data_IF_764169559848
#
_entry.id   IF_764169559848
#
_cell.length_a   1.000
_cell.length_b   1.000
_cell.length_c   1.000
_cell.angle_alpha   90.00
_cell.angle_beta   90.00
_cell.angle_gamma   90.00
#
_symmetry.space_group_name_H-M   'P 1'
#
loop_
_entity.id
_entity.type
_entity.pdbx_description
1 polymer ?
#
# COMPACT_ATOMS: atom_id res chain seq x y z
N UNK A 1 19.70 -18.19 7.99
CA UNK A 1 18.60 -19.33 7.58
C UNK A 1 18.45 -17.96 6.48
N UNK A 2 18.19 -18.41 4.91
CA UNK A 2 18.03 -17.83 3.95
C UNK A 2 16.76 -17.50 3.69
N UNK A 3 16.36 -15.98 3.67
CA UNK A 3 14.60 -15.75 3.78
C UNK A 3 13.79 -16.55 3.16
N UNK A 4 14.27 -16.95 1.87
CA UNK A 4 13.34 -18.11 0.89
C UNK A 4 13.06 -19.20 1.35
N UNK A 5 13.64 -19.87 2.60
CA UNK A 5 13.50 -21.48 3.51
C UNK A 5 12.15 -20.69 4.60
N UNK A 6 11.67 -19.62 4.47
CA UNK A 6 10.94 -19.44 5.43
C UNK A 6 9.92 -19.99 5.37
N UNK A 7 9.15 -20.49 6.42
CA UNK A 7 7.88 -21.37 6.03
C UNK A 7 6.81 -20.36 6.76
N UNK A 8 5.99 -20.17 5.97
CA UNK A 8 4.80 -19.19 6.24
C UNK A 8 4.04 -19.42 6.86
N UNK A 9 3.70 -20.90 7.45
CA UNK A 9 3.07 -21.51 8.28
C UNK A 9 3.68 -20.93 10.03
N UNK A 10 5.13 -20.49 10.18
CA UNK A 10 5.54 -19.91 11.26
C UNK A 10 4.53 -18.59 12.10
N UNK A 11 4.40 -17.96 10.60
CA UNK A 11 3.94 -16.36 11.11
C UNK A 11 2.14 -16.31 10.90
N UNK A 12 1.50 -16.98 11.38
CA UNK A 12 0.23 -17.60 11.78
C UNK A 12 0.35 -17.54 13.09
N UNK A 13 -1.22 -17.04 13.49
CA UNK A 13 -1.85 -16.41 14.69
C UNK A 13 -3.58 -16.80 14.52
N UNK A 14 -3.96 -16.57 15.45
CA UNK A 14 -5.88 -17.04 15.46
C UNK A 14 -6.44 -15.72 15.35
N UNK A 15 -7.22 -15.13 14.02
CA UNK A 15 -7.51 -13.94 14.04
C UNK A 15 -8.95 -14.25 13.97
N UNK A 16 -9.79 -13.97 15.30
CA UNK A 16 -11.31 -14.05 15.60
C UNK A 16 -11.99 -12.74 14.28
N UNK A 17 -13.49 -13.55 14.20
CA UNK A 17 -13.92 -12.61 13.26
C UNK A 17 -14.33 -11.36 13.91
N UNK A 18 -15.14 -11.58 14.98
CA UNK A 18 -15.50 -10.84 15.47
C UNK A 18 -14.43 -9.44 16.23
N UNK A 19 -12.92 -10.13 15.59
CA UNK A 19 -12.15 -8.40 15.67
C UNK A 19 -11.84 -7.75 14.53
N UNK A 20 -11.97 -8.44 12.96
CA UNK A 20 -12.29 -7.67 12.12
C UNK A 20 -12.97 -6.44 12.19
N UNK A 21 -12.53 -5.02 11.67
CA UNK A 21 -13.50 -4.19 11.55
C UNK A 21 -14.03 -4.02 10.64
N UNK A 22 -15.22 -4.05 10.47
CA UNK A 22 -16.14 -3.83 8.90
C UNK A 22 -16.53 -2.44 8.78
N UNK A 23 -16.13 -1.51 9.54
CA UNK A 23 -16.63 -0.22 9.64
C UNK A 23 -15.71 0.70 10.58
N UNK A 24 -15.51 1.77 9.77
CA UNK A 24 -14.30 2.40 10.59
C UNK A 24 -15.41 3.18 11.71
N UNK A 25 -14.53 3.82 13.09
CA UNK A 25 -15.30 4.44 14.11
C UNK A 25 -16.01 5.89 13.34
N UNK A 26 -16.40 6.72 13.88
CA UNK A 26 -17.06 8.02 13.44
C UNK A 26 -15.34 8.79 13.73
N UNK A 27 -15.31 8.96 14.84
CA UNK A 27 -13.62 9.63 14.13
C UNK A 27 -12.10 8.57 14.15
N UNK A 28 -11.96 9.21 12.86
CA UNK A 28 -10.67 8.38 12.90
C UNK A 28 -9.80 8.51 13.75
N UNK A 29 -9.53 9.42 14.36
CA UNK A 29 -8.16 9.40 15.33
C UNK A 29 -8.61 9.00 16.48
N UNK A 30 -9.53 8.34 16.76
CA UNK A 30 -10.35 7.86 18.05
C UNK A 30 -9.77 6.26 17.99
N UNK A 31 -9.40 5.75 16.98
CA UNK A 31 -8.68 4.64 16.96
C UNK A 31 -7.67 4.20 17.67
N UNK A 32 -7.40 2.76 18.78
CA UNK A 32 -6.07 2.73 19.54
C UNK A 32 -5.05 2.51 18.63
N UNK A 33 -4.21 3.19 19.30
CA UNK A 33 -2.88 2.99 19.07
C UNK A 33 -2.01 2.06 19.93
N UNK A 34 -1.53 1.13 19.65
CA UNK A 34 -0.49 0.28 20.42
C UNK A 34 1.10 0.26 19.64
N UNK A 35 1.68 0.88 20.82
CA UNK A 35 3.07 1.16 21.03
C UNK A 35 3.67 0.51 21.12
N UNK A 36 4.90 -0.06 20.49
CA UNK A 36 6.40 -0.76 20.74
C UNK A 36 7.62 -0.43 20.43
N UNK A 37 8.19 -0.36 21.37
CA UNK A 37 9.37 -0.18 21.16
C UNK A 37 10.36 -0.76 22.61
N UNK A 38 11.80 -0.79 22.27
CA UNK A 38 12.62 -1.34 23.55
C UNK A 38 12.48 -2.42 24.20
N UNK A 39 10.93 -3.30 23.76
CA UNK A 39 10.86 -4.69 24.26
C UNK A 39 9.48 -3.81 25.32
N UNK A 40 8.73 -2.86 25.37
CA UNK A 40 7.91 -2.57 26.22
C UNK A 40 6.57 -2.26 25.06
N UNK A 41 5.62 -2.66 25.70
CA UNK A 41 4.40 -2.58 24.97
C UNK A 41 3.38 -1.31 25.95
N UNK A 42 3.34 -0.31 25.00
CA UNK A 42 2.02 0.58 25.22
C UNK A 42 0.99 0.81 24.56
N UNK A 43 -0.23 1.69 24.93
CA UNK A 43 -1.52 1.93 24.60
C UNK A 43 -2.07 3.58 24.41
N UNK A 44 -2.26 4.11 23.37
CA UNK A 44 -2.93 5.06 23.43
C UNK A 44 -4.35 5.35 22.71
N UNK A 45 -4.62 6.69 22.19
CA UNK A 45 -5.35 7.02 20.60
C UNK A 45 -4.52 7.60 20.08
N UNK A 46 -5.06 7.19 18.57
CA UNK A 46 -4.39 7.91 17.45
C UNK A 46 -4.43 9.32 17.29
N UNK A 47 -4.99 10.04 18.10
CA UNK A 47 -4.84 11.27 18.42
C UNK A 47 -3.84 11.93 19.21
N UNK A 48 -3.26 10.88 19.91
CA UNK A 48 -2.05 11.46 20.95
C UNK A 48 -0.48 11.01 20.21
N UNK A 49 -0.70 10.44 18.76
CA UNK A 49 0.75 10.02 18.29
C UNK A 49 1.73 10.83 18.31
N UNK A 50 1.70 12.16 17.96
CA UNK A 50 2.37 13.13 18.22
C UNK A 50 3.50 12.68 19.58
N UNK A 51 2.51 12.69 20.75
CA UNK A 51 3.66 12.18 21.98
C UNK A 51 4.70 11.52 22.27
N UNK A 52 4.63 10.19 21.25
CA UNK A 52 4.82 8.57 21.12
C UNK A 52 6.20 8.79 19.91
N UNK A 53 6.40 10.04 19.29
CA UNK A 53 7.25 10.05 17.80
C UNK A 53 8.98 10.73 18.62
N UNK A 54 9.78 10.66 18.03
CA UNK A 54 10.86 11.41 18.19
C UNK A 54 11.03 13.03 18.04
N UNK A 55 11.18 13.71 18.42
CA UNK A 55 11.31 14.76 17.89
C UNK A 55 12.71 14.75 16.32
N UNK A 56 12.01 15.88 15.90
CA UNK A 56 12.52 16.16 14.60
C UNK A 56 12.28 15.16 13.51
N UNK A 57 11.61 14.30 13.94
CA UNK A 57 11.49 12.97 13.18
C UNK A 57 10.88 13.25 11.97
N UNK A 58 11.15 12.22 10.24
CA UNK A 58 10.37 12.72 9.42
C UNK A 58 9.37 11.52 9.06
N UNK A 59 8.15 11.93 8.97
CA UNK A 59 7.06 10.82 9.21
C UNK A 59 6.79 10.92 7.51
N UNK A 60 6.57 9.36 7.04
CA UNK A 60 6.50 9.74 5.44
C UNK A 60 5.27 8.97 4.83
N UNK A 61 4.33 9.69 4.06
CA UNK A 61 3.00 8.73 3.97
C UNK A 61 2.99 8.30 2.53
N UNK A 62 1.61 7.98 2.10
CA UNK A 62 1.66 7.33 1.09
C UNK A 62 0.63 7.98 0.09
N UNK A 63 0.49 9.02 -0.41
CA UNK A 63 -0.61 10.39 -1.38
C UNK A 63 -1.47 9.64 -2.03
N UNK A 64 -1.31 8.16 -2.14
CA UNK A 64 -1.99 7.76 -3.48
C UNK A 64 -3.55 7.82 -3.31
N UNK A 65 -4.32 8.06 -4.24
CA UNK A 65 -5.88 8.32 -4.40
C UNK A 65 -6.53 6.75 -4.73
N UNK A 66 -7.25 5.92 -3.59
CA UNK A 66 -8.63 4.87 -3.91
C UNK A 66 -9.25 5.25 -5.08
N UNK A 67 -9.38 4.39 -6.53
CA UNK A 67 -10.51 4.77 -7.90
C UNK A 67 -11.30 3.50 -7.45
N UNK A 68 -12.61 3.97 -8.10
CA UNK A 68 -13.98 3.28 -7.77
C UNK A 68 -13.93 2.17 -9.03
N UNK A 69 -12.63 1.29 -8.84
CA UNK A 69 -12.36 -0.02 -9.66
C UNK A 69 -13.01 -1.23 -9.57
N UNK A 70 -14.31 -1.24 -9.12
CA UNK A 70 -15.08 -1.98 -9.20
C UNK A 70 -16.45 -1.53 -9.78
N UNK A 71 -17.05 -2.36 -10.96
CA UNK A 71 -18.19 -2.01 -11.60
C UNK A 71 -18.87 -3.21 -11.94
N UNK A 72 -20.32 -3.09 -11.36
CA UNK A 72 -21.14 -3.68 -11.40
C UNK A 72 -22.22 -3.50 -12.83
N UNK A 73 -21.93 -4.76 -13.66
CA UNK A 73 -22.72 -4.78 -14.81
C UNK A 73 -24.55 -6.23 -14.79
N UNK A 74 -25.17 -5.58 -14.95
CA UNK A 74 -26.77 -6.52 -15.30
C UNK A 74 -26.83 -6.92 -16.37
N UNK A 75 -26.52 -8.29 -16.62
CA UNK A 75 -27.31 -8.71 -17.85
C UNK A 75 -29.05 -8.82 -17.95
N UNK A 76 -29.49 -8.82 -19.18
CA UNK A 76 -31.00 -8.87 -19.09
C UNK A 76 -31.69 -10.14 -18.51
N UNK A 77 -31.46 -11.15 -18.24
CA UNK A 77 -31.47 -12.44 -17.45
C UNK A 77 -31.20 -11.89 -16.16
N UNK A 78 -31.14 -10.76 -15.83
CA UNK A 78 -30.42 -10.83 -14.17
C UNK A 78 -29.62 -11.15 -13.60
N UNK A 79 -28.54 -11.83 -14.08
CA UNK A 79 -27.22 -12.02 -13.86
C UNK A 79 -26.07 -10.99 -13.70
N UNK A 80 -25.73 -10.73 -11.99
CA UNK A 80 -24.66 -9.71 -11.71
C UNK A 80 -23.66 -10.65 -12.25
N UNK A 81 -22.86 -9.56 -12.95
CA UNK A 81 -21.49 -9.87 -13.74
C UNK A 81 -20.20 -8.34 -12.98
N UNK A 82 -19.13 -8.30 -12.34
CA UNK A 82 -18.50 -7.61 -11.44
C UNK A 82 -17.47 -7.88 -11.90
N UNK A 83 -16.74 -6.60 -12.57
CA UNK A 83 -15.36 -6.09 -12.94
C UNK A 83 -14.62 -5.48 -12.10
N UNK A 84 -13.65 -6.22 -11.41
CA UNK A 84 -12.87 -5.45 -10.57
C UNK A 84 -11.85 -4.75 -11.87
N UNK A 85 -11.40 -3.73 -11.87
CA UNK A 85 -10.12 -3.07 -12.74
C UNK A 85 -8.88 -3.37 -11.84
N UNK A 86 -7.28 -4.06 -12.21
CA UNK A 86 -6.62 -3.98 -11.53
C UNK A 86 -5.59 -3.57 -11.81
N UNK A 87 -4.89 -3.75 -12.84
CA UNK A 87 -3.80 -2.86 -13.69
C UNK A 87 -4.07 -2.67 -15.25
N UNK A 88 -3.55 -1.39 -15.70
CA UNK A 88 -3.47 -1.38 -17.56
C UNK A 88 -2.45 -2.04 -18.23
N UNK A 89 -2.89 -2.96 -19.32
CA UNK A 89 -1.91 -3.11 -19.96
C UNK A 89 -0.34 -2.32 -20.13
N UNK A 90 1.15 -2.87 -20.24
CA UNK A 90 1.77 -1.87 -20.26
C UNK A 90 2.30 -0.78 -21.33
N UNK A 91 1.30 -0.91 -22.34
CA UNK A 91 1.26 -0.22 -23.80
C UNK A 91 0.67 1.35 -23.39
N UNK A 92 0.16 1.43 -22.40
CA UNK A 92 -0.06 2.83 -21.65
C UNK A 92 0.86 2.91 -20.82
N UNK A 93 2.20 3.07 -20.65
CA UNK A 93 2.99 3.41 -19.76
C UNK A 93 2.66 4.04 -18.31
N UNK A 94 1.66 3.43 -17.82
CA UNK A 94 1.31 3.12 -16.12
C UNK A 94 0.22 3.41 -16.05
N UNK A 95 -0.52 3.62 -14.85
CA UNK A 95 -2.15 3.53 -14.27
C UNK A 95 -2.75 5.28 -14.58
N UNK A 96 -1.65 5.90 -14.61
CA UNK A 96 -1.77 7.22 -14.31
C UNK A 96 -2.09 7.99 -16.06
N UNK A 97 -1.57 7.30 -17.12
CA UNK A 97 -2.04 7.36 -18.58
C UNK A 97 -3.28 6.80 -19.05
N UNK A 98 -3.33 5.84 -18.23
CA UNK A 98 -4.37 4.60 -18.71
C UNK A 98 -5.99 5.13 -17.87
N UNK A 99 -5.63 5.91 -16.97
CA UNK A 99 -6.61 6.30 -16.47
C UNK A 99 -7.42 8.31 -17.53
N UNK A 100 -6.64 8.85 -17.73
CA UNK A 100 -6.71 9.75 -18.89
C UNK A 100 -7.20 9.21 -20.10
N UNK A 101 -6.72 7.65 -20.81
CA UNK A 101 -7.42 7.78 -21.70
C UNK A 101 -9.34 7.96 -21.82
N UNK A 102 -9.83 7.99 -23.10
CA UNK A 102 -11.18 8.94 -23.54
C UNK A 102 -11.72 7.84 -24.45
N UNK A 103 -13.17 7.92 -24.31
CA UNK A 103 -13.64 6.92 -25.23
C UNK A 103 -13.51 5.48 -24.92
N UNK A 104 -12.48 4.96 -25.10
CA UNK A 104 -11.55 3.53 -24.77
C UNK A 104 -10.99 3.14 -24.22
N UNK A 105 -10.75 2.00 -23.47
CA UNK A 105 -9.32 1.64 -22.37
C UNK A 105 -9.33 0.05 -22.74
N UNK A 106 -8.20 -0.94 -22.75
CA UNK A 106 -8.31 -2.05 -22.45
C UNK A 106 -7.55 -2.07 -20.73
N UNK A 107 -7.94 -3.16 -19.86
CA UNK A 107 -7.68 -3.24 -18.31
C UNK A 107 -7.70 -4.36 -18.12
N UNK A 108 -6.56 -4.88 -17.20
CA UNK A 108 -6.36 -6.33 -16.58
C UNK A 108 -7.55 -6.37 -15.27
N UNK A 109 -8.43 -7.31 -15.24
CA UNK A 109 -9.67 -6.99 -14.14
C UNK A 109 -9.89 -8.36 -14.03
N UNK A 110 -10.20 -8.63 -12.49
CA UNK A 110 -10.93 -10.05 -11.86
C UNK A 110 -12.35 -9.82 -12.22
N UNK A 111 -12.76 -10.94 -12.57
CA UNK A 111 -14.44 -11.02 -12.71
C UNK A 111 -15.03 -11.89 -12.04
N UNK A 112 -15.84 -11.22 -11.30
CA UNK A 112 -16.97 -12.01 -10.25
C UNK A 112 -17.98 -12.01 -11.24
N UNK A 113 -18.35 -13.60 -10.97
CA UNK A 113 -19.44 -14.12 -11.51
C UNK A 113 -19.21 -14.53 -13.07
N UNK A 114 -17.53 -14.49 -13.74
CA UNK A 114 -16.73 -15.31 -15.03
C UNK A 114 -17.96 -16.01 -15.72
N UNK A 115 -18.21 -17.14 -15.17
CA UNK A 115 -18.74 -18.41 -15.74
C UNK A 115 -19.83 -17.96 -16.69
N UNK A 116 -20.55 -16.90 -15.97
CA UNK A 116 -22.13 -16.34 -16.37
C UNK A 116 -21.59 -15.31 -17.50
N UNK A 117 -20.80 -14.81 -18.02
CA UNK A 117 -20.27 -13.93 -18.98
C UNK A 117 -19.15 -15.10 -20.23
N UNK A 118 -20.55 -15.22 -21.01
CA UNK A 118 -19.79 -15.56 -22.77
C UNK A 118 -18.93 -14.86 -23.88
N UNK A 119 -17.59 -15.33 -23.87
CA UNK A 119 -17.14 -14.52 -24.73
C UNK A 119 -17.71 -14.14 -25.96
N UNK A 120 -17.75 -12.91 -26.39
CA UNK A 120 -18.51 -12.74 -27.81
C UNK A 120 -19.97 -11.38 -27.28
N UNK A 121 -19.92 -11.73 -25.59
CA UNK A 121 -21.31 -11.07 -24.95
C UNK A 121 -20.75 -9.81 -24.80
N UNK A 122 -21.40 -8.78 -24.84
CA UNK A 122 -20.77 -7.14 -24.26
C UNK A 122 -21.93 -7.02 -23.37
N UNK A 123 -21.52 -6.48 -22.17
CA UNK A 123 -21.95 -5.83 -21.35
C UNK A 123 -21.93 -4.68 -21.17
N UNK A 124 -23.52 -4.08 -20.77
CA UNK A 124 -23.49 -2.41 -21.15
C UNK A 124 -24.05 -2.03 -20.27
N UNK A 125 -24.31 -0.92 -19.39
CA UNK A 125 -24.43 -0.29 -18.34
C UNK A 125 -24.95 1.13 -18.52
N UNK A 126 -25.99 1.45 -18.38
CA UNK A 126 -26.36 2.94 -18.42
C UNK A 126 -26.45 4.10 -17.25
N UNK A 127 -26.50 4.84 -17.48
CA UNK A 127 -26.36 5.46 -16.36
C UNK A 127 -27.04 6.91 -15.90
N UNK A 128 -27.16 7.28 -15.12
CA UNK A 128 -28.08 8.72 -14.95
C UNK A 128 -27.13 10.16 -15.74
N UNK A 129 -27.66 10.71 -16.90
CA UNK A 129 -26.71 11.75 -17.47
C UNK A 129 -25.98 11.41 -18.87
N UNK A 130 -26.72 10.24 -19.08
CA UNK A 130 -26.55 9.54 -20.25
C UNK A 130 -24.98 9.05 -20.27
N UNK A 131 -24.53 8.50 -19.39
CA UNK A 131 -23.23 7.92 -19.71
C UNK A 131 -23.57 6.49 -20.07
N UNK A 132 -23.10 6.24 -20.93
CA UNK A 132 -23.08 4.72 -21.35
C UNK A 132 -21.73 3.78 -21.51
N UNK A 133 -21.72 2.95 -20.83
CA UNK A 133 -20.37 1.97 -20.48
C UNK A 133 -20.74 0.87 -21.31
N UNK A 134 -19.96 -0.03 -22.13
CA UNK A 134 -19.93 -1.23 -22.67
C UNK A 134 -18.06 -2.03 -22.25
N UNK A 135 -18.56 -3.45 -21.84
CA UNK A 135 -17.63 -3.95 -21.29
C UNK A 135 -17.60 -5.43 -22.51
N UNK A 136 -16.27 -5.74 -23.24
CA UNK A 136 -15.94 -6.49 -24.26
C UNK A 136 -15.14 -7.19 -23.79
N UNK A 137 -15.13 -8.82 -23.57
CA UNK A 137 -14.17 -9.68 -23.09
C UNK A 137 -13.34 -10.11 -24.56
N UNK A 138 -11.72 -10.38 -24.31
CA UNK A 138 -10.70 -10.13 -25.26
C UNK A 138 -10.09 -10.77 -24.58
N UNK A 139 -9.23 -11.59 -23.65
CA UNK A 139 -8.64 -12.49 -23.46
C UNK A 139 -8.78 -13.32 -21.92
N UNK A 140 -8.72 -14.54 -21.75
CA UNK A 140 -8.01 -14.41 -20.25
C UNK A 140 -6.13 -14.81 -20.09
N UNK A 141 -6.08 -14.25 -19.27
CA UNK A 141 -4.70 -14.14 -18.79
C UNK A 141 -4.59 -14.99 -17.52
N UNK A 142 -3.85 -16.32 -17.27
CA UNK A 142 -4.13 -16.87 -15.73
C UNK A 142 -5.32 -16.59 -14.97
N UNK A 143 -5.56 -16.06 -13.88
CA UNK A 143 -6.66 -15.89 -13.03
C UNK A 143 -7.03 -14.70 -13.49
N UNK A 144 -6.22 -13.56 -14.02
CA UNK A 144 -7.16 -12.58 -14.80
C UNK A 144 -7.65 -12.31 -16.10
N UNK A 145 -8.11 -11.30 -16.64
CA UNK A 145 -9.19 -11.20 -17.65
C UNK A 145 -8.58 -9.90 -18.36
N UNK A 146 -8.28 -9.82 -19.73
CA UNK A 146 -8.11 -8.46 -20.45
C UNK A 146 -9.31 -8.33 -20.81
N UNK A 147 -9.72 -6.94 -20.41
CA UNK A 147 -11.62 -6.48 -21.05
C UNK A 147 -10.87 -5.04 -21.70
N UNK A 148 -11.73 -5.22 -22.47
CA UNK A 148 -11.90 -3.56 -23.15
C UNK A 148 -12.70 -2.64 -22.94
N UNK A 149 -12.81 -1.81 -21.95
CA UNK A 149 -13.94 -0.96 -22.20
C UNK A 149 -13.85 0.12 -23.42
N UNK A 150 -15.63 0.67 -23.61
CA UNK A 150 -15.68 1.64 -24.24
C UNK A 150 -16.89 2.29 -23.78
N UNK A 151 -17.25 3.77 -24.19
CA UNK A 151 -18.24 4.75 -23.64
C UNK A 151 -18.53 6.22 -24.47
N UNK A 152 -19.31 6.27 -24.13
CA UNK A 152 -20.18 7.64 -24.29
C UNK A 152 -20.39 8.26 -23.39
N UNK A 153 -20.32 9.34 -23.43
CA UNK A 153 -19.60 10.32 -24.29
C UNK A 153 -18.28 9.97 -24.14
N UNK A 154 -17.81 9.90 -25.29
CA UNK A 154 -16.07 9.97 -26.01
C UNK A 154 -15.19 10.61 -25.06
N UNK A 155 -15.56 11.66 -24.73
CA UNK A 155 -14.67 12.72 -24.17
C UNK A 155 -14.17 13.36 -22.73
N UNK A 156 -15.32 11.72 -21.93
CA UNK A 156 -14.62 11.61 -20.37
C UNK A 156 -13.82 10.33 -20.71
N UNK A 157 -12.81 11.27 -19.79
CA UNK A 157 -11.70 10.03 -19.29
C UNK A 157 -12.37 9.02 -18.24
N UNK A 158 -11.24 7.55 -18.89
CA UNK A 158 -11.33 6.66 -17.54
C UNK A 158 -11.38 6.78 -16.47
N UNK A 159 -11.11 7.98 -15.43
CA UNK A 159 -11.17 8.14 -14.00
C UNK A 159 -12.68 8.62 -13.73
N UNK A 160 -13.11 9.63 -14.90
CA UNK A 160 -14.89 10.02 -14.65
C UNK A 160 -15.54 9.00 -15.02
N UNK A 161 -15.20 8.37 -15.95
CA UNK A 161 -16.54 6.91 -16.07
C UNK A 161 -16.55 5.94 -14.85
N UNK A 162 -14.70 5.75 -14.28
CA UNK A 162 -14.81 4.85 -12.90
C UNK A 162 -15.44 5.48 -12.30
N UNK A 163 -15.40 7.16 -11.47
CA UNK A 163 -15.99 7.61 -10.65
C UNK A 163 -17.54 7.84 -10.93
N UNK A 164 -18.13 7.71 -11.90
CA UNK A 164 -19.49 7.84 -12.24
C UNK A 164 -20.10 6.78 -12.74
N UNK A 165 -19.54 5.07 -12.62
CA UNK A 165 -19.76 3.74 -13.42
C UNK A 165 -19.26 2.79 -12.12
N UNK A 166 -18.47 3.03 -11.26
CA UNK A 166 -17.72 1.95 -10.60
C UNK A 166 -18.16 2.72 -8.98
N UNK A 167 -17.53 1.84 -8.05
CA UNK A 167 -17.41 1.82 -6.51
C UNK A 167 -16.21 1.47 -5.58
N UNK A 168 -16.41 1.98 -4.71
CA UNK A 168 -14.72 1.51 -4.13
C UNK A 168 -14.74 -0.07 -3.87
N UNK A 169 -13.33 0.22 -3.86
CA UNK A 169 -12.92 -1.91 -3.75
C UNK A 169 -12.83 -2.15 -2.34
N UNK A 170 -13.62 -2.13 -1.70
CA UNK A 170 -13.04 -2.73 -0.34
C UNK A 170 -12.56 -3.90 -0.69
N UNK A 171 -11.46 -4.04 0.60
CA UNK A 171 -10.72 -5.59 1.23
C UNK A 171 -11.69 -6.60 0.79
N UNK A 172 -11.31 -7.97 0.56
CA UNK A 172 -12.06 -9.29 0.68
C UNK A 172 -12.56 -9.08 1.91
N UNK A 173 -11.82 -9.36 2.84
CA UNK A 173 -12.01 -9.89 4.57
C UNK A 173 -13.57 -8.60 5.55
N UNK A 174 -13.88 -7.90 4.45
CA UNK A 174 -14.87 -6.86 4.55
C UNK A 174 -16.27 -7.34 3.77
N UNK A 175 -16.52 -8.67 4.76
CA UNK A 175 -17.76 -9.11 4.04
C UNK A 175 -19.02 -8.54 3.92
N UNK A 176 -19.21 -7.23 3.71
CA UNK A 176 -20.28 -6.25 3.31
C UNK A 176 -20.08 -5.24 1.62
N UNK A 177 -21.27 -4.96 1.54
CA UNK A 177 -20.64 -4.22 0.33
C UNK A 177 -20.45 -3.27 0.38
N UNK A 178 -19.70 -2.21 -0.69
CA UNK A 178 -19.44 -0.36 -0.45
C UNK A 178 -20.68 0.14 -0.31
N UNK A 179 -20.88 1.13 0.60
CA UNK A 179 -21.87 2.16 1.22
C UNK A 179 -21.44 3.18 0.55
N UNK A 180 -22.04 4.21 0.33
CA UNK A 180 -21.63 5.83 0.10
C UNK A 180 -20.68 6.59 0.91
N UNK A 181 -20.75 5.65 1.54
CA UNK A 181 -19.65 6.75 3.03
C UNK A 181 -18.67 6.14 2.55
N UNK A 182 -17.95 4.94 2.23
CA UNK A 182 -16.87 4.23 1.97
C UNK A 182 -15.94 5.23 0.97
N UNK A 183 -16.19 5.60 0.21
CA UNK A 183 -15.66 6.68 -1.06
C UNK A 183 -15.20 7.41 -0.52
N UNK A 184 -15.09 8.31 0.64
CA UNK A 184 -14.97 9.01 1.70
C UNK A 184 -14.32 8.79 2.63
N UNK A 185 -14.68 7.35 3.39
CA UNK A 185 -13.81 6.44 4.64
C UNK A 185 -12.35 6.07 3.95
N UNK A 186 -12.77 5.23 3.10
CA UNK A 186 -11.56 4.25 2.79
C UNK A 186 -10.76 5.12 1.81
N UNK A 187 -10.15 6.31 2.33
CA UNK A 187 -9.31 7.97 1.87
C UNK A 187 -8.42 8.46 2.72
N UNK A 188 -7.51 8.35 2.67
CA UNK A 188 -6.97 9.25 3.51
C UNK A 188 -7.30 10.98 3.30
N UNK A 189 -6.98 11.55 4.28
CA UNK A 189 -7.93 13.07 3.81
C UNK A 189 -6.22 13.87 2.96
N UNK A 190 -5.68 13.15 2.75
CA UNK A 190 -4.02 13.33 2.06
C UNK A 190 -4.18 13.08 0.59
N UNK A 191 -5.26 12.40 0.38
CA UNK A 191 -4.82 11.94 -1.07
C UNK A 191 -5.21 12.63 -2.26
N UNK A 192 -4.17 12.56 -3.25
CA UNK A 192 -4.06 13.39 -4.39
C UNK A 192 -3.62 12.48 -5.65
N UNK A 193 -3.24 11.24 -5.60
CA UNK A 193 -3.04 10.75 -6.95
C UNK A 193 -3.22 9.45 -7.33
N UNK A 194 -4.84 10.08 -8.39
CA UNK A 194 -5.48 8.57 -8.68
C UNK A 194 -4.82 7.71 -8.95
N UNK A 195 -5.01 6.36 -8.98
CA UNK A 195 -4.60 4.86 -9.55
C UNK A 195 -4.15 4.06 -8.87
N UNK A 196 -4.69 4.09 -7.36
CA UNK A 196 -4.56 3.22 -6.43
C UNK A 196 -6.11 2.10 -6.57
N UNK A 197 -6.14 0.54 -6.02
CA UNK A 197 -7.09 -0.26 -6.18
C UNK A 197 -7.46 -0.29 -4.75
N UNK A 198 -6.17 0.19 -3.55
CA UNK A 198 -6.53 -0.17 -2.21
C UNK A 198 -6.14 0.99 -1.52
N UNK A 199 -6.36 1.69 -0.41
CA UNK A 199 -6.53 2.71 0.20
C UNK A 199 -4.72 2.45 0.90
N UNK A 200 -4.01 3.30 1.56
CA UNK A 200 -2.81 3.12 2.44
C UNK A 200 -3.36 3.21 3.36
N UNK A 201 -3.81 1.99 4.47
CA UNK A 201 -5.41 2.45 5.24
C UNK A 201 -4.71 2.43 6.80
N UNK A 202 -2.99 2.41 6.71
CA UNK A 202 -2.45 2.92 8.23
C UNK A 202 -2.99 4.56 8.20
N UNK A 203 -2.26 5.15 6.96
CA UNK A 203 -3.18 6.89 7.13
C UNK A 203 -4.33 7.29 7.39
N UNK A 204 -5.28 6.56 7.29
CA UNK A 204 -6.94 6.29 7.40
C UNK A 204 -7.51 7.27 9.23
N UNK A 205 -6.59 6.73 9.48
CA UNK A 205 -6.79 7.54 11.33
C UNK A 205 -5.83 8.99 11.76
N UNK A 206 -5.31 9.31 10.57
CA UNK A 206 -4.83 10.98 10.40
C UNK A 206 -5.83 11.99 10.20
N UNK A 207 -5.61 12.59 11.07
CA UNK A 207 -6.52 13.81 11.01
C UNK A 207 -5.98 15.67 10.65
N UNK A 208 -6.78 16.42 10.24
CA UNK A 208 -5.89 17.67 10.33
C UNK A 208 -5.41 17.99 11.41
N UNK A 209 -5.98 17.73 12.44
CA UNK A 209 -5.66 17.96 14.14
C UNK A 209 -4.46 16.94 14.37
N UNK A 210 -4.08 16.04 14.58
CA UNK A 210 -2.60 15.12 14.20
C UNK A 210 -2.03 16.03 13.34
N UNK A 211 -1.92 16.10 12.43
CA UNK A 211 -0.71 16.96 11.37
C UNK A 211 -0.34 18.13 12.25
N UNK A 212 -1.25 19.14 13.36
CA UNK A 212 -0.87 20.24 13.89
C UNK A 212 -0.07 20.09 14.98
N UNK A 213 -0.33 18.72 15.47
CA UNK A 213 -0.11 18.36 16.65
C UNK A 213 1.39 17.49 16.59
N UNK A 214 1.79 17.07 15.12
CA UNK A 214 3.22 16.90 14.66
C UNK A 214 3.73 18.03 14.60
N UNK A 215 3.37 18.97 13.69
CA UNK A 215 3.80 20.48 13.90
C UNK A 215 4.45 20.87 15.04
N UNK A 216 3.46 21.24 16.23
CA UNK A 216 3.94 21.73 17.15
C UNK A 216 4.67 20.59 17.79
N UNK A 217 5.01 20.05 17.65
CA UNK A 217 6.27 18.70 18.16
C UNK A 217 7.28 18.00 17.55
N UNK A 218 7.36 19.86 16.58
CA UNK A 218 8.68 19.80 15.54
C UNK A 218 9.14 18.42 14.95
N UNK A 219 8.12 17.49 14.30
CA UNK A 219 8.17 16.47 13.64
C UNK A 219 7.47 16.92 12.16
N UNK A 220 8.17 16.62 11.45
CA UNK A 220 8.20 16.79 9.37
C UNK A 220 7.17 15.79 8.88
N UNK A 221 6.91 16.01 8.03
CA UNK A 221 6.20 15.23 7.04
C UNK A 221 6.22 15.07 5.62
N UNK A 222 6.08 14.52 4.80
CA UNK A 222 6.09 14.51 3.50
C UNK A 222 5.46 12.56 3.07
N UNK A 223 5.59 13.11 1.54
CA UNK A 223 4.51 12.03 1.00
C UNK A 223 5.31 11.50 -0.28
N UNK A 224 5.44 10.13 -0.23
CA UNK A 224 5.48 9.23 -1.74
C UNK A 224 3.99 8.60 -2.23
N UNK A 225 3.98 8.45 -3.84
CA UNK A 225 3.44 7.71 -4.04
C UNK A 225 3.50 6.23 -4.78
N UNK A 226 2.91 5.58 -3.91
CA UNK A 226 2.93 4.12 -4.55
C UNK A 226 1.06 3.47 -4.66
N UNK A 227 1.28 3.02 -5.97
CA UNK A 227 -0.54 2.76 -6.60
C UNK A 227 -0.50 1.48 -5.84
N UNK A 228 -1.33 1.05 -5.11
CA UNK A 228 -1.07 0.08 -4.65
C UNK A 228 -2.40 -0.99 -5.52
N UNK A 229 -1.69 -2.39 -5.70
CA UNK A 229 -2.20 -3.47 -6.54
C UNK A 229 -3.26 -4.05 -5.87
N UNK A 230 -4.29 -4.57 -6.43
CA UNK A 230 -5.13 -5.65 -5.64
C UNK A 230 -4.20 -6.91 -5.14
N UNK A 231 -3.52 -7.07 -5.40
CA UNK A 231 -2.38 -8.60 -4.83
C UNK A 231 -2.02 -8.42 -3.29
N UNK A 232 -1.91 -7.01 -2.79
CA UNK A 232 -1.81 -6.87 -1.56
C UNK A 232 -2.70 -7.30 -0.49
N UNK A 233 -3.90 -7.92 -1.10
CA UNK A 233 -4.78 -8.42 -0.04
C UNK A 233 -4.99 -10.23 -0.43
N UNK A 234 -4.09 -10.31 -0.96
CA UNK A 234 -3.94 -11.86 -1.02
C UNK A 234 -2.76 -12.87 -0.34
N UNK A 235 -3.88 -13.57 0.41
CA UNK A 235 -2.36 -14.52 1.45
C UNK A 235 -1.30 -14.98 0.53
N UNK A 236 -0.39 -15.52 1.35
CA UNK A 236 0.64 -16.16 0.52
C UNK A 236 0.34 -17.36 0.45
N UNK A 237 0.21 -17.94 -1.09
CA UNK A 237 -0.52 -19.85 -1.41
C UNK A 237 1.29 -20.77 -1.56
N UNK A 238 1.95 -20.38 -1.18
CA UNK A 238 3.35 -21.10 -1.39
C UNK A 238 3.49 -21.94 0.40
N UNK A 239 4.45 -22.74 0.42
CA UNK A 239 4.71 -23.28 1.74
C UNK A 239 5.70 -22.20 2.45
N UNK A 240 6.84 -21.69 1.71
CA UNK A 240 7.75 -21.29 1.77
C UNK A 240 8.01 -19.89 1.70
N UNK A 241 8.31 -18.87 2.03
CA UNK A 241 8.55 -17.47 1.40
C UNK A 241 9.16 -17.42 -0.07
N UNK A 242 10.24 -18.12 -0.29
CA UNK A 242 10.55 -18.33 -1.85
C UNK A 242 9.75 -19.23 -3.14
N UNK A 243 8.94 -19.42 -2.86
CA UNK A 243 7.78 -19.91 -3.47
C UNK A 243 6.70 -18.76 -4.10
N UNK A 244 6.90 -18.01 -3.14
CA UNK A 244 5.88 -16.28 -3.12
C UNK A 244 6.58 -15.16 -4.36
N UNK A 245 5.85 -15.02 -5.15
CA UNK A 245 6.05 -13.81 -6.28
C UNK A 245 5.58 -12.76 -5.22
N UNK A 246 6.01 -11.72 -5.61
CA UNK A 246 5.77 -10.37 -5.15
C UNK A 246 5.23 -9.96 -6.20
N UNK A 247 4.26 -8.71 -6.36
CA UNK A 247 3.66 -8.02 -7.23
C UNK A 247 4.52 -6.89 -7.47
N UNK A 248 4.97 -6.46 -8.68
CA UNK A 248 5.23 -5.08 -9.29
C UNK A 248 4.56 -3.92 -8.66
N UNK A 249 5.45 -3.34 -7.71
CA UNK A 249 4.35 -1.89 -7.60
C UNK A 249 4.83 -0.80 -8.22
N UNK A 250 4.59 0.23 -8.51
CA UNK A 250 4.92 1.76 -9.29
C UNK A 250 5.05 2.74 -8.11
N UNK A 251 6.60 3.21 -7.98
CA UNK A 251 6.74 4.34 -7.10
C UNK A 251 7.32 5.40 -7.77
N UNK A 252 6.72 6.58 -7.35
CA UNK A 252 6.87 7.72 -7.77
C UNK A 252 7.32 8.91 -6.40
N UNK A 253 8.82 9.30 -6.73
CA UNK A 253 9.20 9.43 -5.01
C UNK A 253 9.96 11.58 -6.02
N UNK A 254 9.84 12.09 -5.18
CA UNK A 254 10.24 13.91 -5.68
C UNK A 254 11.51 13.57 -5.60
N UNK A 255 12.61 14.32 -6.12
CA UNK A 255 13.79 14.65 -5.78
C UNK A 255 14.03 15.09 -4.20
N UNK A 256 12.91 16.45 -3.76
CA UNK A 256 12.95 16.85 -2.91
C UNK A 256 12.87 15.85 -1.86
N UNK A 257 12.29 15.26 -1.76
CA UNK A 257 11.93 14.19 -0.66
C UNK A 257 13.36 13.83 -0.38
N UNK A 258 13.66 12.74 -1.54
CA UNK A 258 14.97 12.23 -1.30
C UNK A 258 16.16 12.86 -0.34
N UNK A 259 15.73 13.96 -0.97
CA UNK A 259 17.09 15.33 -0.69
C UNK A 259 16.57 15.09 1.06
N UNK A 260 15.36 15.72 1.41
CA UNK A 260 15.02 15.22 2.69
C UNK A 260 15.44 13.91 3.60
N UNK A 261 15.17 13.15 2.99
CA UNK A 261 15.27 11.48 3.53
C UNK A 261 17.12 11.45 3.98
N UNK A 262 18.17 12.04 2.98
CA UNK A 262 19.20 12.26 3.48
C UNK A 262 20.03 12.86 4.01
N UNK A 263 19.11 14.08 4.45
CA UNK A 263 19.66 15.49 5.27
C UNK A 263 18.95 14.82 6.70
N UNK A 264 17.77 14.34 7.13
CA UNK A 264 17.47 14.10 8.24
C UNK A 264 17.99 12.49 8.71
N UNK A 265 18.41 11.89 7.73
CA UNK A 265 19.92 11.04 8.24
C UNK A 265 21.13 10.79 8.58
N UNK A 266 21.53 11.83 7.75
CA UNK A 266 22.77 12.33 8.13
C UNK A 266 22.59 13.33 9.58
N UNK A 267 21.59 13.67 9.81
CA UNK A 267 21.32 14.42 11.43
C UNK A 267 21.04 13.81 11.78
N UNK A 268 21.16 12.17 11.91
CA UNK A 268 20.96 11.01 13.40
C UNK A 268 19.45 10.87 13.32
N UNK A 269 18.01 11.88 12.61
CA UNK A 269 16.80 11.73 12.91
C UNK A 269 16.41 10.52 12.38
N UNK A 270 15.50 10.03 12.80
CA UNK A 270 14.47 8.95 12.65
C UNK A 270 13.61 9.16 11.44
N UNK A 271 13.69 8.18 10.36
CA UNK A 271 12.70 7.85 9.23
C UNK A 271 11.69 7.08 9.87
N UNK A 272 10.68 7.50 9.90
CA UNK A 272 9.20 7.10 10.05
C UNK A 272 8.19 6.39 9.03
N UNK A 273 7.93 5.53 8.68
CA UNK A 273 6.55 4.95 7.66
C UNK A 273 5.85 5.26 7.79
N UNK A 274 4.94 5.63 7.54
CA UNK A 274 2.83 5.46 7.79
C UNK A 274 2.47 4.64 6.71
N UNK A 275 2.32 3.51 7.14
CA UNK A 275 1.91 2.29 6.11
C UNK A 275 3.42 1.38 5.43
N UNK A 276 3.14 0.29 5.31
CA UNK A 276 3.69 -0.68 4.78
C UNK A 276 4.48 -0.28 2.99
N UNK A 277 3.48 0.19 2.51
CA UNK A 277 3.92 1.00 1.23
C UNK A 277 4.76 2.09 1.19
N UNK A 278 4.42 2.84 2.16
CA UNK A 278 5.85 3.62 2.80
C UNK A 278 6.89 3.41 2.83
N UNK A 279 7.22 2.16 3.27
CA UNK A 279 7.74 1.50 4.29
C UNK A 279 9.12 0.72 3.04
N UNK A 280 8.44 0.54 2.54
CA UNK A 280 8.70 -0.77 0.96
C UNK A 280 8.95 0.27 -0.38
N UNK A 281 8.61 1.64 -0.21
CA UNK A 281 8.79 2.77 -0.70
C UNK A 281 10.64 3.17 -0.76
N UNK A 282 10.69 3.48 0.80
CA UNK A 282 11.78 4.60 1.36
C UNK A 282 12.91 3.29 1.50
N UNK A 283 12.71 1.92 1.68
CA UNK A 283 13.57 0.83 1.50
C UNK A 283 14.50 0.62 0.56
N UNK A 284 12.92 0.74 -0.82
CA UNK A 284 13.76 0.58 -2.39
C UNK A 284 14.83 1.48 -2.74
N UNK A 285 14.37 2.64 -1.94
CA UNK A 285 15.48 4.04 -2.70
C UNK A 285 16.63 3.89 -2.20
N UNK A 286 17.34 3.09 -0.93
CA UNK A 286 18.19 2.34 -0.89
C UNK A 286 18.69 1.96 -1.52
N UNK A 287 18.06 0.51 -2.07
CA UNK A 287 18.67 -0.70 -3.31
C UNK A 287 18.50 0.05 -4.37
N UNK A 288 17.70 1.24 -4.91
CA UNK A 288 17.94 1.94 -6.29
C UNK A 288 19.43 2.76 -6.20
N UNK A 289 19.76 3.09 -4.98
CA UNK A 289 20.96 3.80 -4.87
C UNK A 289 22.10 3.07 -5.12
N UNK A 290 22.04 1.77 -4.80
CA UNK A 290 23.35 0.91 -4.68
C UNK A 290 23.52 0.09 -5.96
N UNK A 291 21.94 0.09 -6.06
CA UNK A 291 22.02 -0.92 -7.65
C UNK A 291 22.63 -0.20 -8.77
N UNK A 292 22.27 -1.05 -9.96
CA UNK A 292 23.22 -1.05 -11.16
C UNK A 292 22.36 0.33 -12.04
N UNK A 293 22.66 0.03 -13.53
CA UNK A 293 21.88 1.49 -14.39
C UNK A 293 20.52 1.16 -14.32
N UNK A 294 19.70 -0.28 -14.36
CA UNK A 294 18.37 -0.57 -14.43
C UNK A 294 17.72 0.07 -12.93
N UNK A 295 17.42 1.09 -12.96
CA UNK A 295 16.29 1.66 -11.79
C UNK A 295 15.36 1.02 -11.50
N UNK A 296 15.37 -0.35 -11.07
CA UNK A 296 14.02 -1.47 -10.82
C UNK A 296 15.15 -2.38 -9.27
N UNK A 297 13.71 -2.48 -8.14
CA UNK A 297 14.22 -3.24 -7.63
C UNK A 297 13.82 -4.68 -7.46
N UNK A 298 14.09 -5.48 -7.79
CA UNK A 298 13.28 -7.15 -7.93
C UNK A 298 13.51 -7.64 -6.38
N UNK A 299 12.60 -8.76 -6.00
CA UNK A 299 11.74 -9.16 -5.00
C UNK A 299 13.44 -9.47 -3.93
N UNK A 300 14.86 -9.80 -4.32
CA UNK A 300 15.81 -10.50 -3.69
C UNK A 300 16.84 -9.98 -3.14
N UNK A 301 16.34 -8.77 -4.41
CA UNK A 301 17.92 -7.96 -4.59
C UNK A 301 18.74 -7.79 -3.08
N UNK A 302 17.77 -7.26 -1.67
CA UNK A 302 18.37 -6.80 -0.83
C UNK A 302 18.89 -7.82 -0.09
N UNK A 303 18.95 -9.36 -0.81
CA UNK A 303 19.21 -10.22 0.51
C UNK A 303 20.50 -10.95 -0.21
N UNK A 304 21.16 -10.37 -1.58
CA UNK A 304 22.19 -10.62 -2.21
C UNK A 304 23.82 -10.35 -1.76
N UNK A 305 23.97 -9.81 -0.62
CA UNK A 305 25.09 -9.11 -0.03
C UNK A 305 25.80 -8.03 -0.88
N UNK A 306 25.09 -7.26 -1.99
CA UNK A 306 25.14 -6.42 -2.59
C UNK A 306 25.69 -4.96 -1.80
N UNK A 307 25.12 -4.34 -0.67
CA UNK A 307 25.27 -3.38 0.11
C UNK A 307 26.87 -2.96 0.86
N UNK A 308 27.63 -4.01 1.33
CA UNK A 308 29.31 -4.11 1.05
C UNK A 308 29.42 -2.45 2.19
N UNK A 309 28.50 -2.34 3.24
CA UNK A 309 28.47 -1.56 4.11
C UNK A 309 28.41 -0.19 3.89
N UNK A 310 27.77 0.12 2.93
CA UNK A 310 26.93 1.37 2.17
C UNK A 310 25.90 2.08 2.74
N UNK A 311 26.22 3.04 3.88
CA UNK A 311 24.94 3.94 4.67
C UNK A 311 24.07 4.36 3.74
N UNK A 312 22.83 4.61 4.40
CA UNK A 312 21.67 5.17 3.76
C UNK A 312 21.70 6.52 2.78
N UNK A 313 22.57 7.11 3.64
CA UNK A 313 23.06 8.61 3.23
C UNK A 313 24.15 8.47 2.00
N UNK A 314 24.99 7.72 1.89
CA UNK A 314 26.11 7.80 0.76
C UNK A 314 24.52 7.19 -0.43
N UNK A 315 23.97 6.14 -0.01
CA UNK A 315 23.02 5.07 -1.03
C UNK A 315 21.92 6.31 -1.07
N UNK A 316 21.55 7.29 -0.67
CA UNK A 316 20.43 8.35 -1.80
C UNK A 316 21.27 9.74 -1.78
N UNK A 317 22.36 9.83 -1.42
CA UNK A 317 23.36 10.76 -2.41
C UNK A 317 23.61 10.05 -3.75
N UNK A 318 24.02 8.90 -4.01
CA UNK A 318 24.19 8.04 -5.45
C UNK A 318 22.86 8.58 -6.33
N UNK A 319 21.64 7.39 -5.42
CA UNK A 319 20.30 8.24 -6.59
C UNK A 319 20.15 9.66 -6.82
N UNK A 320 20.36 10.59 -6.16
CA UNK A 320 20.47 12.06 -6.42
C UNK A 320 21.27 12.94 -7.24
N UNK A 321 22.39 12.16 -7.05
CA UNK A 321 23.88 12.54 -7.94
C UNK A 321 23.29 11.90 -9.67
N UNK A 322 22.45 10.71 -9.21
CA UNK A 322 22.20 10.02 -10.91
C UNK A 322 20.82 10.89 -11.47
N UNK A 323 19.82 11.11 -10.62
CA UNK A 323 18.71 12.09 -11.17
C UNK A 323 19.24 13.05 -11.47
N UNK A 324 20.15 13.99 -10.84
CA UNK A 324 20.90 15.11 -11.67
C UNK A 324 21.63 14.99 -12.94
N UNK A 325 22.21 13.62 -13.41
CA UNK A 325 22.82 13.68 -14.88
C UNK A 325 21.47 12.93 -15.18
N UNK A 326 20.46 12.79 -15.00
CA UNK A 326 19.34 12.07 -16.15
C UNK A 326 18.85 13.40 -16.09
N UNK A 327 18.49 14.41 -15.37
CA UNK A 327 17.78 15.68 -15.57
C UNK A 327 16.52 15.54 -14.84
N UNK A 328 16.01 14.40 -13.92
CA UNK A 328 14.86 14.39 -14.09
C UNK A 328 14.38 14.75 -12.31
N UNK A 329 13.63 15.22 -11.97
CA UNK A 329 13.34 15.88 -10.91
C UNK A 329 12.05 14.91 -10.05
N UNK A 330 11.73 13.86 -10.32
CA UNK A 330 10.76 12.69 -9.77
C UNK A 330 11.27 11.15 -10.22
N UNK A 331 11.71 10.42 -9.41
CA UNK A 331 12.14 8.66 -9.56
C UNK A 331 10.91 8.28 -9.96
N UNK A 332 10.09 7.68 -11.18
CA UNK A 332 9.46 7.04 -11.66
C UNK A 332 9.82 5.41 -11.83
N UNK A 333 9.86 4.35 -10.84
CA UNK A 333 10.38 3.20 -11.35
C UNK A 333 9.03 2.28 -11.07
N UNK A 334 9.82 0.97 -10.74
CA UNK A 334 9.57 -0.23 -9.59
C UNK A 334 9.89 -0.74 -8.68
N UNK A 335 8.88 -1.70 -7.71
CA UNK A 335 9.84 -2.29 -6.84
C UNK A 335 9.15 -3.38 -6.59
N UNK A 336 9.44 -4.51 -6.40
CA UNK A 336 9.16 -5.94 -5.91
C UNK A 336 9.63 -6.27 -4.80
N UNK A 337 10.70 -5.30 -4.22
CA UNK A 337 11.24 -5.56 -2.24
C UNK A 337 10.10 -6.43 -2.28
N UNK A 338 10.78 -7.67 -1.59
CA UNK A 338 10.36 -8.27 -0.60
C UNK A 338 11.25 -8.00 0.93
N UNK A 339 10.81 -7.68 2.17
CA UNK A 339 10.46 -7.54 3.53
C UNK A 339 10.14 -8.29 3.95
N UNK A 340 11.10 -9.16 4.60
CA UNK A 340 10.47 -10.56 5.71
C UNK A 340 11.78 -10.69 7.12
N UNK A 341 12.16 -11.51 7.41
CA UNK A 341 12.41 -12.03 8.83
C UNK A 341 14.00 -12.08 8.04
N UNK A 342 15.04 -11.51 8.73
CA UNK A 342 16.33 -11.39 8.39
C UNK A 342 16.82 -10.49 7.04
N UNK A 343 15.66 -9.28 7.14
CA UNK A 343 16.23 -8.22 6.42
C UNK A 343 16.68 -7.15 7.45
N UNK A 344 17.78 -6.62 7.01
CA UNK A 344 18.31 -5.32 7.38
C UNK A 344 17.39 -3.85 6.95
N UNK A 345 17.01 -3.39 7.89
CA UNK A 345 16.48 -1.97 7.89
C UNK A 345 17.52 -1.26 7.49
N UNK A 346 17.26 -0.30 6.46
CA UNK A 346 18.51 0.26 5.78
C UNK A 346 18.07 2.61 6.24
N UNK A 347 16.59 2.50 5.50
CA UNK A 347 16.05 3.92 6.47
C UNK A 347 14.99 4.35 7.34
N UNK A 348 14.06 2.83 7.25
CA UNK A 348 12.86 3.44 8.34
C UNK A 348 13.13 2.57 9.58
N UNK A 349 13.58 3.97 10.73
CA UNK A 349 13.37 3.54 11.57
C UNK A 349 12.22 3.24 12.76
N UNK A 350 11.11 3.16 12.17
CA UNK A 350 9.86 3.38 12.72
C UNK A 350 8.77 3.21 11.88
N UNK A 351 7.57 2.05 12.20
CA UNK A 351 6.71 1.67 11.41
C UNK A 351 5.17 2.26 11.78
N UNK A 352 4.46 2.99 11.85
CA UNK A 352 2.76 3.17 11.97
C UNK A 352 1.97 2.40 10.64
N UNK A 353 1.13 1.40 11.31
CA UNK A 353 0.57 0.31 10.94
C UNK A 353 -0.32 -0.35 11.23
N UNK A 354 -1.69 -0.90 10.55
CA UNK A 354 -3.11 -1.48 10.85
C UNK A 354 -1.89 -3.05 11.73
N UNK A 355 -3.08 -3.59 11.95
CA UNK A 355 -2.83 -5.24 12.03
C UNK A 355 -3.26 -5.97 10.66
N UNK A 356 -2.06 -7.02 10.90
CA UNK A 356 -2.42 -7.77 9.32
C UNK A 356 -2.04 -8.85 9.81
N UNK A 357 -3.01 -9.77 8.69
CA UNK A 357 -4.11 -11.05 8.03
C UNK A 357 -2.61 -12.40 8.99
N UNK A 358 -2.91 -13.43 9.37
CA UNK A 358 -1.65 -14.51 9.22
C UNK A 358 -1.47 -14.73 8.06
N UNK A 359 -0.52 -15.22 7.81
CA UNK A 359 -0.01 -16.11 6.38
C UNK A 359 0.18 -14.91 5.81
N UNK A 360 0.48 -13.64 5.96
CA UNK A 360 0.65 -12.31 5.09
C UNK A 360 2.14 -11.89 5.04
N UNK A 361 2.33 -11.42 3.70
CA UNK A 361 3.75 -10.77 3.71
C UNK A 361 3.48 -9.61 4.37
N UNK A 362 2.77 -9.16 4.65
CA UNK A 362 2.75 -7.77 5.53
C UNK A 362 3.11 -8.14 7.18
N UNK A 363 2.28 -9.25 7.57
CA UNK A 363 3.54 -10.00 8.80
C UNK A 363 4.63 -10.28 9.34
N UNK A 364 5.17 -10.81 8.01
CA UNK A 364 6.45 -10.81 7.71
C UNK A 364 7.28 -10.14 7.90
N UNK A 365 7.02 -8.60 6.98
CA UNK A 365 7.30 -7.00 7.14
C UNK A 365 7.23 -6.80 8.96
N UNK A 366 6.17 -6.73 9.56
CA UNK A 366 5.79 -6.56 10.74
C UNK A 366 6.95 -7.45 11.48
N UNK A 367 7.82 -8.87 11.77
CA UNK A 367 8.51 -9.54 12.02
C UNK A 367 9.78 -9.42 11.81
N UNK A 368 9.81 -8.64 10.24
CA UNK A 368 11.17 -8.32 10.13
C UNK A 368 11.80 -7.01 10.95
N UNK A 369 11.01 -6.51 11.68
CA UNK A 369 11.26 -4.79 12.16
C UNK A 369 11.20 -5.08 13.75
N UNK A 370 10.47 -6.13 14.24
CA UNK A 370 10.65 -6.36 15.75
C UNK A 370 11.09 -7.57 16.00
N UNK A 371 11.26 -8.26 14.97
CA UNK A 371 11.98 -10.02 15.78
C UNK A 371 10.66 -10.59 15.99
N UNK A 372 10.82 -11.59 16.80
CA UNK A 372 10.00 -12.85 17.18
C UNK A 372 9.05 -12.17 18.32
N UNK A 373 8.69 -10.43 18.60
CA UNK A 373 8.21 -10.03 19.65
C UNK A 373 6.65 -9.71 19.00
N UNK A 374 6.70 -9.76 17.49
CA UNK A 374 5.23 -9.56 16.94
C UNK A 374 4.54 -10.30 17.40
N UNK A 375 4.69 -11.93 17.83
CA UNK A 375 3.82 -12.74 18.91
C UNK A 375 3.46 -12.19 19.82
N UNK A 376 4.13 -11.54 20.96
CA UNK A 376 3.74 -10.97 21.71
C UNK A 376 3.07 -9.38 21.38
N UNK A 377 3.54 -8.83 20.55
CA UNK A 377 2.28 -7.48 20.37
C UNK A 377 0.99 -8.34 19.67
N UNK A 378 0.82 -8.83 18.58
CA UNK A 378 -0.28 -9.29 18.37
C UNK A 378 -0.96 -10.33 19.60
N UNK A 379 -0.64 -10.96 20.29
CA UNK A 379 -1.09 -11.68 21.60
C UNK A 379 -1.85 -10.41 22.79
N UNK A 380 -1.27 -9.56 22.89
CA UNK A 380 -1.42 -8.14 23.86
C UNK A 380 -2.73 -7.53 23.06
N UNK A 381 -2.63 -7.42 21.37
CA UNK A 381 -3.67 -6.83 20.75
C UNK A 381 -5.11 -7.38 20.62
N UNK A 382 -5.45 -8.92 20.56
CA UNK A 382 -6.44 -9.61 20.62
C UNK A 382 -6.72 -9.81 22.31
N UNK A 383 -6.34 -10.02 23.30
CA UNK A 383 -6.36 -9.72 24.44
C UNK A 383 -6.58 -8.99 25.46
N UNK A 384 -6.32 -7.84 24.18
CA UNK A 384 -6.83 -6.61 24.79
C UNK A 384 -8.25 -5.76 24.32
N UNK A 385 -8.52 -6.67 23.15
CA UNK A 385 -9.72 -6.23 22.21
C UNK A 385 -9.63 -5.23 21.28
N UNK A 386 -8.22 -5.11 21.08
CA UNK A 386 -7.93 -4.19 19.45
C UNK A 386 -8.52 -5.06 18.77
N UNK A 387 -9.54 -3.94 17.35
CA UNK A 387 -10.13 -4.34 16.25
C UNK A 387 -8.34 -4.55 15.02
N UNK A 388 -8.72 -5.33 14.02
CA UNK A 388 -8.15 -5.60 13.26
C UNK A 388 -8.22 -5.18 11.82
N UNK A 389 -7.37 -4.92 10.81
CA UNK A 389 -7.26 -4.61 9.34
C UNK A 389 -7.64 -3.63 9.17
N UNK A 390 -8.06 -2.86 7.91
CA UNK A 390 -7.98 -1.76 7.05
C UNK A 390 -8.78 -0.61 8.27
N UNK A 391 -9.96 -1.08 8.62
CA UNK A 391 -10.54 0.27 9.52
C UNK A 391 -10.56 -0.17 11.02
N UNK A 392 -9.71 -1.17 11.46
CA UNK A 392 -9.32 -1.48 12.41
C UNK A 392 -8.52 -0.52 13.34
N UNK A 393 -7.46 -0.80 14.59
CA UNK A 393 -6.85 0.03 15.42
C UNK A 393 -5.63 -0.24 14.87
N UNK A 394 -4.46 0.20 15.17
CA UNK A 394 -3.17 0.26 14.54
C UNK A 394 -2.46 0.56 15.45
N UNK A 395 -0.79 0.42 15.15
CA UNK A 395 0.37 0.25 15.89
C UNK A 395 1.53 1.19 15.82
N UNK A 396 2.28 1.73 16.44
CA UNK A 396 3.59 2.48 16.36
C UNK A 396 4.62 1.04 16.66
N UNK A 397 5.46 0.66 15.65
CA UNK A 397 6.10 0.13 15.70
C UNK A 397 7.98 0.42 15.61
N UNK A 398 8.65 0.52 16.87
CA UNK A 398 10.20 1.05 16.22
C UNK A 398 11.48 0.09 16.17
N UNK A 399 11.97 0.02 15.20
CA UNK A 399 12.73 -1.02 14.63
C UNK A 399 13.98 -1.15 16.16
N UNK A 400 14.19 -2.20 16.34
CA UNK A 400 14.98 -2.93 17.93
C UNK A 400 16.39 -2.49 17.75
N UNK A 401 17.08 -2.27 16.46
CA UNK A 401 18.23 -1.68 16.29
C UNK A 401 18.08 0.12 16.64
N UNK A 402 16.92 0.69 16.04
CA UNK A 402 17.26 2.41 15.89
C UNK A 402 17.11 2.81 17.90
N UNK A 403 16.50 1.65 18.59
CA UNK A 403 16.14 2.22 20.04
C UNK A 403 17.59 2.34 20.55
N UNK A 404 18.83 1.26 20.36
CA UNK A 404 20.23 0.84 21.02
C UNK A 404 21.02 2.07 20.66
N UNK A 405 20.99 2.87 19.73
CA UNK A 405 21.54 4.27 19.70
C UNK A 405 21.00 5.08 20.37
N UNK A 406 20.06 5.52 20.94
CA UNK A 406 19.69 6.21 21.54
C UNK A 406 19.60 6.19 23.09
N UNK A 407 19.85 5.11 23.59
CA UNK A 407 20.16 4.34 25.52
C UNK A 407 21.62 5.02 25.83
#
# INVERSE_FOLDING_TARGET
MHPQDISISEYTYTLPSDRIAHHPLAERDASRLLIYGGGAIDEDLYRNIAAHLPTESLLVFNNTKVVEARIEFRKPTGARIEIFCLEPPAEYGGIANALTQTGRVSWRCLIGGASKWKPGQVLRKEMPGGLVLEARYKEKQGDTFLIALSWMPAELSFAEVLHRAGFIPLPPYIHRQAEAEDSRRYQTIYARQDGSVAAPTAGLHFTEAIFQSLAAANIRHDFVTLHVGAGTFLPVKSATLGGHTMHIEFIDVSRELILKLRDTLAAGNPVIAVGTTSARTLESLYWLGIGGKDLVVRQWDAYGGQDRGITATEALARLLDRMEQDGVRRLVTTTQLLIGPGYEWKIVAGLVTNFHQPESTLLLLIASLIGEDWRRVYDYALEHGFRFLSYGDGCLLFNRASMETQA
#
